data_IF_236558689029
#
_entry.id   IF_236558689029
#
_cell.length_a   1.000
_cell.length_b   1.000
_cell.length_c   1.000
_cell.angle_alpha   90.00
_cell.angle_beta   90.00
_cell.angle_gamma   90.00
#
_symmetry.space_group_name_H-M   'P 1'
#
loop_
_entity.id
_entity.type
_entity.pdbx_description
1 polymer ?
#
# COMPACT_ATOMS: atom_id res chain seq x y z
N UNK A 1 15.51 -20.36 -75.21
CA UNK A 1 14.28 -19.97 -74.39
C UNK A 1 13.61 -19.20 -75.07
N UNK A 2 14.34 -18.05 -75.41
CA UNK A 2 14.02 -16.73 -76.80
C UNK A 2 13.94 -17.23 -78.30
N UNK A 3 14.61 -18.55 -78.99
CA UNK A 3 14.49 -19.11 -80.02
C UNK A 3 13.00 -19.23 -80.34
N UNK A 4 12.64 -20.32 -79.38
CA UNK A 4 11.05 -21.05 -79.51
C UNK A 4 10.09 -19.78 -79.27
N UNK A 5 10.19 -19.10 -78.84
CA UNK A 5 9.19 -17.76 -78.49
C UNK A 5 9.19 -16.71 -80.03
N UNK A 6 10.42 -16.38 -80.28
CA UNK A 6 10.42 -15.66 -81.46
C UNK A 6 10.05 -15.98 -82.64
N UNK A 7 10.18 -17.86 -83.34
CA UNK A 7 9.63 -18.55 -83.75
C UNK A 7 8.03 -18.79 -83.05
N UNK A 8 7.58 -18.83 -82.69
CA UNK A 8 5.97 -18.94 -81.93
C UNK A 8 5.20 -17.65 -82.77
N UNK A 9 6.19 -16.13 -82.02
CA UNK A 9 5.39 -15.13 -82.22
C UNK A 9 5.77 -15.23 -84.22
N UNK A 10 6.70 -15.27 -84.71
CA UNK A 10 6.78 -15.37 -86.32
C UNK A 10 5.58 -16.11 -87.12
N UNK A 11 5.68 -17.32 -86.37
CA UNK A 11 4.58 -18.15 -87.19
C UNK A 11 3.11 -17.92 -86.89
N UNK A 12 2.56 -16.58 -85.80
CA UNK A 12 1.51 -16.32 -85.24
C UNK A 12 1.15 -15.03 -86.48
N UNK A 13 2.38 -14.30 -86.71
CA UNK A 13 2.33 -13.32 -87.37
C UNK A 13 2.26 -13.99 -88.90
N UNK A 14 2.80 -15.05 -89.29
CA UNK A 14 1.93 -15.24 -90.57
C UNK A 14 0.69 -15.88 -90.71
N UNK A 15 0.40 -16.41 -89.76
CA UNK A 15 -1.35 -16.88 -89.60
C UNK A 15 -2.24 -15.92 -89.74
N UNK A 16 -1.69 -14.67 -89.10
CA UNK A 16 -2.62 -13.50 -88.97
C UNK A 16 -2.52 -12.97 -90.11
N UNK A 17 -1.29 -12.71 -91.42
CA UNK A 17 -0.85 -12.03 -92.45
C UNK A 17 -1.73 -12.97 -93.14
N UNK A 18 -1.79 -14.19 -93.14
CA UNK A 18 -2.35 -15.48 -94.29
C UNK A 18 -3.97 -15.18 -93.96
N UNK A 19 -4.28 -14.94 -92.90
CA UNK A 19 -5.60 -14.59 -92.35
C UNK A 19 -6.27 -13.74 -93.31
N UNK A 20 -5.68 -12.42 -93.22
CA UNK A 20 -5.78 -11.18 -93.48
C UNK A 20 -6.14 -11.28 -95.11
N UNK A 21 -5.16 -12.33 -95.68
CA UNK A 21 -5.26 -11.80 -97.46
C UNK A 21 -6.15 -13.19 -97.76
N UNK A 22 -6.47 -14.07 -96.58
CA UNK A 22 -7.77 -14.81 -96.88
C UNK A 22 -9.38 -14.06 -96.79
N UNK A 23 -9.17 -12.72 -96.05
CA UNK A 23 -10.18 -12.26 -95.72
C UNK A 23 -10.43 -11.06 -96.60
N UNK A 24 -9.65 -10.51 -97.09
CA UNK A 24 -9.25 -9.81 -98.44
C UNK A 24 -10.07 -9.88 -100.17
N UNK A 25 -10.18 -11.91 -100.36
CA UNK A 25 -11.34 -12.24 -101.21
C UNK A 25 -12.45 -12.50 -101.13
N UNK A 26 -13.24 -11.87 -101.86
CA UNK A 26 -14.88 -11.95 -101.26
C UNK A 26 -15.40 -12.79 -100.83
N UNK A 27 -16.04 -12.56 -100.31
CA UNK A 27 -17.81 -13.44 -99.61
C UNK A 27 -17.76 -14.06 -98.01
N UNK A 28 -16.74 -13.53 -97.43
CA UNK A 28 -16.66 -13.68 -95.97
C UNK A 28 -17.30 -13.00 -94.52
N UNK A 29 -18.21 -12.22 -94.87
CA UNK A 29 -18.87 -10.98 -94.30
C UNK A 29 -19.89 -11.73 -93.51
N UNK A 30 -20.48 -12.53 -94.19
CA UNK A 30 -21.73 -13.26 -93.62
C UNK A 30 -21.23 -14.48 -93.29
N UNK A 31 -19.89 -15.12 -93.32
CA UNK A 31 -19.37 -16.18 -92.35
C UNK A 31 -19.46 -15.57 -90.89
N UNK A 32 -18.76 -14.60 -90.91
CA UNK A 32 -18.11 -14.05 -89.84
C UNK A 32 -19.07 -13.78 -89.11
N UNK A 33 -20.13 -13.30 -89.54
CA UNK A 33 -21.51 -12.93 -88.71
C UNK A 33 -21.62 -14.65 -88.27
N UNK A 34 -22.38 -14.99 -88.76
CA UNK A 34 -22.31 -16.61 -88.78
C UNK A 34 -21.71 -17.36 -87.56
N UNK A 35 -20.49 -17.19 -87.57
CA UNK A 35 -19.51 -18.03 -87.00
C UNK A 35 -19.32 -16.97 -85.50
N UNK A 36 -19.27 -15.81 -85.25
CA UNK A 36 -19.62 -14.77 -84.43
C UNK A 36 -21.07 -14.90 -83.38
N UNK A 37 -22.09 -15.34 -83.79
CA UNK A 37 -22.96 -15.48 -83.51
C UNK A 37 -23.12 -17.26 -82.38
N UNK A 38 -22.49 -18.12 -83.29
CA UNK A 38 -21.99 -19.50 -83.13
C UNK A 38 -21.19 -19.44 -81.47
N UNK A 39 -20.53 -18.18 -81.87
CA UNK A 39 -19.07 -18.35 -80.55
C UNK A 39 -19.42 -17.41 -79.22
N UNK A 40 -20.76 -16.24 -79.82
CA UNK A 40 -21.34 -15.85 -79.05
C UNK A 40 -22.85 -16.91 -78.05
N UNK A 41 -23.08 -17.73 -78.80
CA UNK A 41 -23.71 -18.88 -78.31
C UNK A 41 -23.06 -19.30 -77.42
N UNK A 42 -22.32 -20.32 -78.10
CA UNK A 42 -21.12 -20.85 -76.85
C UNK A 42 -21.01 -20.20 -75.72
N UNK A 43 -19.99 -18.79 -76.03
CA UNK A 43 -19.79 -18.27 -74.67
C UNK A 43 -20.66 -18.21 -73.75
N UNK A 44 -22.16 -17.88 -73.92
CA UNK A 44 -23.44 -17.72 -73.02
C UNK A 44 -23.09 -18.87 -72.20
N UNK A 45 -23.00 -19.68 -73.15
CA UNK A 45 -23.38 -20.96 -72.29
C UNK A 45 -22.41 -21.84 -71.29
N UNK A 46 -21.37 -21.49 -72.05
CA UNK A 46 -19.73 -21.87 -70.80
C UNK A 46 -19.97 -20.93 -69.54
N UNK A 47 -20.57 -19.88 -69.59
CA UNK A 47 -20.48 -18.76 -68.57
C UNK A 47 -21.38 -19.42 -67.86
N UNK A 48 -22.74 -19.16 -68.23
CA UNK A 48 -24.20 -20.52 -67.42
C UNK A 48 -23.37 -21.55 -66.64
N UNK A 49 -23.06 -22.16 -67.38
CA UNK A 49 -22.21 -23.68 -66.78
C UNK A 49 -21.07 -23.14 -65.88
N UNK A 50 -20.08 -22.18 -66.27
CA UNK A 50 -19.38 -22.20 -64.72
C UNK A 50 -19.89 -21.38 -63.71
N UNK A 51 -21.11 -20.27 -63.86
CA UNK A 51 -21.98 -19.52 -62.92
C UNK A 51 -22.64 -20.63 -61.86
N UNK A 52 -22.80 -21.83 -62.29
CA UNK A 52 -23.75 -22.74 -61.77
C UNK A 52 -22.55 -23.65 -60.81
N UNK A 53 -21.16 -23.85 -61.76
CA UNK A 53 -20.61 -24.74 -61.11
C UNK A 53 -20.06 -23.91 -59.34
N UNK A 54 -19.78 -22.54 -59.95
CA UNK A 54 -19.11 -21.65 -58.73
C UNK A 54 -20.55 -21.69 -57.88
N UNK A 55 -21.72 -21.11 -58.36
CA UNK A 55 -22.87 -21.04 -56.90
C UNK A 55 -22.82 -22.44 -56.11
N UNK A 56 -22.85 -23.81 -56.96
CA UNK A 56 -22.16 -25.19 -55.89
C UNK A 56 -21.09 -25.10 -55.12
N UNK A 57 -20.20 -24.73 -55.40
CA UNK A 57 -18.49 -24.29 -55.02
C UNK A 57 -19.17 -23.64 -53.78
N UNK A 58 -19.76 -22.34 -54.02
CA UNK A 58 -19.87 -22.00 -52.68
C UNK A 58 -20.87 -21.86 -51.92
N UNK A 59 -21.79 -22.43 -52.34
CA UNK A 59 -23.01 -22.99 -51.33
C UNK A 59 -22.09 -24.47 -50.57
N UNK A 60 -21.25 -25.36 -50.61
CA UNK A 60 -20.05 -26.27 -50.05
C UNK A 60 -19.74 -25.48 -49.12
N UNK A 61 -18.96 -24.06 -49.37
CA UNK A 61 -18.31 -23.29 -48.71
C UNK A 61 -19.04 -23.42 -47.64
N UNK A 62 -20.09 -22.60 -47.90
CA UNK A 62 -21.19 -22.03 -47.00
C UNK A 62 -21.61 -23.02 -45.44
N UNK A 63 -22.00 -24.23 -46.32
CA UNK A 63 -22.55 -25.17 -45.72
C UNK A 63 -21.22 -25.69 -44.64
N UNK A 64 -19.59 -26.00 -44.88
CA UNK A 64 -18.56 -26.02 -44.43
C UNK A 64 -18.39 -25.03 -43.14
N UNK A 65 -18.24 -24.20 -43.11
CA UNK A 65 -18.24 -22.83 -42.74
C UNK A 65 -19.62 -23.03 -41.66
N UNK A 66 -20.71 -23.08 -42.01
CA UNK A 66 -21.74 -23.24 -41.15
C UNK A 66 -21.59 -24.28 -39.90
N UNK A 67 -21.66 -25.50 -40.34
CA UNK A 67 -21.22 -26.75 -39.73
C UNK A 67 -19.78 -26.57 -38.91
N UNK A 68 -19.34 -25.79 -39.06
CA UNK A 68 -17.73 -25.84 -38.32
C UNK A 68 -18.14 -24.83 -37.56
N UNK A 69 -19.04 -23.57 -37.28
CA UNK A 69 -19.17 -22.27 -36.52
C UNK A 69 -20.29 -23.06 -35.47
N UNK A 70 -21.54 -24.07 -35.90
CA UNK A 70 -22.10 -24.62 -35.05
C UNK A 70 -21.42 -25.93 -34.01
N UNK A 71 -19.94 -26.55 -34.69
CA UNK A 71 -19.37 -27.39 -33.95
C UNK A 71 -19.03 -26.05 -32.66
N UNK A 72 -18.15 -25.31 -33.17
CA UNK A 72 -17.14 -23.86 -32.33
C UNK A 72 -18.26 -23.70 -31.11
N UNK A 73 -19.42 -23.60 -31.30
CA UNK A 73 -20.87 -22.76 -30.48
C UNK A 73 -21.19 -23.72 -29.68
N UNK A 74 -21.40 -25.46 -30.00
CA UNK A 74 -21.09 -26.38 -29.18
C UNK A 74 -19.91 -26.63 -28.20
N UNK A 75 -18.92 -26.90 -28.59
CA UNK A 75 -17.92 -26.87 -27.76
C UNK A 75 -17.70 -25.84 -26.85
N UNK A 76 -17.61 -24.40 -26.87
CA UNK A 76 -17.78 -23.28 -26.03
C UNK A 76 -19.06 -23.33 -24.94
N UNK A 77 -20.17 -23.90 -25.89
CA UNK A 77 -21.42 -24.65 -24.34
C UNK A 77 -20.38 -25.43 -23.28
N UNK A 78 -20.07 -26.63 -24.18
CA UNK A 78 -19.93 -27.59 -23.35
C UNK A 78 -18.64 -26.83 -22.42
N UNK A 79 -17.68 -26.20 -22.50
CA UNK A 79 -16.64 -25.85 -21.68
C UNK A 79 -17.35 -24.89 -20.07
N UNK A 80 -18.52 -24.12 -21.05
CA UNK A 80 -18.69 -23.21 -19.67
C UNK A 80 -19.59 -23.89 -18.74
N UNK A 81 -20.18 -25.00 -19.40
CA UNK A 81 -21.17 -26.50 -18.49
C UNK A 81 -20.08 -26.49 -17.57
N UNK A 82 -19.18 -27.28 -17.78
CA UNK A 82 -18.09 -27.90 -17.17
C UNK A 82 -17.11 -26.61 -16.25
N UNK A 83 -16.84 -25.77 -16.80
CA UNK A 83 -16.82 -24.53 -15.91
C UNK A 83 -17.87 -24.28 -14.89
N UNK A 84 -19.01 -24.20 -14.98
CA UNK A 84 -20.14 -23.98 -13.84
C UNK A 84 -19.79 -25.08 -12.82
N UNK A 85 -19.81 -26.20 -13.63
CA UNK A 85 -19.75 -27.88 -12.52
C UNK A 85 -18.40 -27.58 -11.20
N UNK A 86 -17.54 -27.27 -11.77
CA UNK A 86 -15.69 -26.98 -11.32
C UNK A 86 -16.13 -25.69 -10.37
N UNK A 87 -16.32 -24.58 -10.68
CA UNK A 87 -16.70 -23.34 -9.91
C UNK A 87 -17.99 -24.11 -8.42
N UNK A 88 -19.15 -24.30 -9.22
CA UNK A 88 -20.16 -24.60 -7.64
C UNK A 88 -19.16 -25.75 -6.74
N UNK A 89 -18.49 -26.41 -7.17
CA UNK A 89 -17.84 -27.73 -6.26
C UNK A 89 -16.79 -27.22 -5.47
N UNK A 90 -15.47 -26.10 -6.16
CA UNK A 90 -15.04 -24.98 -5.10
C UNK A 90 -16.03 -24.21 -4.52
N UNK A 91 -16.87 -23.84 -4.51
CA UNK A 91 -17.77 -22.74 -3.97
C UNK A 91 -18.01 -23.75 -2.51
N UNK A 92 -18.77 -24.99 -2.90
CA UNK A 92 -18.94 -25.61 -1.61
C UNK A 92 -17.50 -26.24 -1.04
N UNK A 93 -16.77 -26.69 -1.61
CA UNK A 93 -15.45 -27.18 -0.26
C UNK A 93 -15.02 -25.86 0.22
N UNK A 94 -14.56 -24.63 -0.22
CA UNK A 94 -15.00 -23.69 0.53
C UNK A 94 -15.79 -23.63 1.40
N UNK A 95 -17.09 -23.44 1.05
CA UNK A 95 -17.73 -23.17 2.38
C UNK A 95 -17.69 -24.01 3.22
N UNK A 96 -17.68 -25.39 3.24
CA UNK A 96 -17.67 -26.62 3.90
C UNK A 96 -16.12 -26.19 4.89
N UNK A 97 -15.07 -26.10 4.07
CA UNK A 97 -13.69 -25.60 5.14
C UNK A 97 -14.12 -24.38 6.07
N UNK A 98 -14.81 -23.08 5.45
CA UNK A 98 -14.61 -21.53 6.70
C UNK A 98 -15.81 -22.27 7.57
N UNK A 99 -16.89 -23.50 7.45
CA UNK A 99 -17.96 -23.70 8.47
C UNK A 99 -16.88 -24.29 9.99
N UNK A 100 -16.29 -25.33 9.12
CA UNK A 100 -15.06 -26.39 9.86
C UNK A 100 -13.68 -25.06 11.29
N UNK A 101 -13.40 -24.10 10.28
CA UNK A 101 -12.82 -23.11 10.86
C UNK A 101 -13.34 -22.54 11.54
N UNK A 102 -14.25 -22.06 11.45
CA UNK A 102 -15.70 -21.33 12.34
C UNK A 102 -15.96 -22.12 13.94
N UNK A 103 -16.38 -23.44 13.75
CA UNK A 103 -16.14 -24.19 14.58
C UNK A 103 -15.11 -24.56 15.55
N UNK A 104 -13.49 -24.81 14.97
CA UNK A 104 -12.30 -24.38 15.61
C UNK A 104 -12.10 -23.74 16.34
N UNK A 105 -12.51 -22.13 15.96
CA UNK A 105 -12.73 -21.35 16.41
C UNK A 105 -13.38 -21.11 17.56
N UNK A 106 -14.96 -21.16 17.52
CA UNK A 106 -15.22 -21.07 18.35
C UNK A 106 -15.02 -22.05 19.89
N UNK A 107 -14.74 -23.62 19.21
CA UNK A 107 -13.64 -24.29 20.09
C UNK A 107 -12.64 -23.88 21.14
N UNK A 108 -12.11 -23.05 20.34
CA UNK A 108 -10.61 -22.25 20.98
C UNK A 108 -11.37 -21.19 21.77
N UNK A 109 -12.43 -20.62 21.62
CA UNK A 109 -12.92 -19.48 22.56
C UNK A 109 -13.74 -19.72 23.92
N UNK A 110 -14.66 -20.91 23.91
CA UNK A 110 -15.18 -21.65 25.05
C UNK A 110 -13.84 -22.38 26.03
N UNK A 111 -12.83 -22.64 25.28
CA UNK A 111 -11.86 -23.45 25.93
C UNK A 111 -10.64 -22.22 26.84
N UNK A 112 -10.56 -21.09 26.00
CA UNK A 112 -9.77 -19.55 26.62
C UNK A 112 -10.67 -19.24 27.74
N UNK A 113 -12.09 -18.73 27.47
CA UNK A 113 -13.11 -18.25 28.55
C UNK A 113 -13.03 -19.08 29.84
N UNK A 114 -13.00 -20.84 29.80
CA UNK A 114 -13.25 -21.92 30.97
C UNK A 114 -11.56 -21.69 31.53
N UNK A 115 -10.35 -21.43 31.23
CA UNK A 115 -9.25 -21.05 31.28
C UNK A 115 -8.71 -19.57 32.06
N UNK A 116 -9.56 -18.68 31.53
CA UNK A 116 -9.76 -17.18 32.18
C UNK A 116 -10.09 -17.58 33.23
N UNK A 117 -11.42 -18.72 33.51
CA UNK A 117 -12.57 -18.71 34.94
C UNK A 117 -11.64 -19.36 36.02
N UNK A 118 -11.13 -20.00 35.13
CA UNK A 118 -9.84 -21.24 36.57
C UNK A 118 -8.82 -20.00 36.76
N UNK A 119 -8.59 -18.89 36.25
CA UNK A 119 -7.64 -18.09 36.82
C UNK A 119 -7.75 -17.47 37.76
N UNK A 120 -9.36 -16.70 37.58
CA UNK A 120 -9.74 -15.74 38.31
C UNK A 120 -10.00 -16.36 39.62
N UNK A 121 -10.58 -17.44 39.54
CA UNK A 121 -11.14 -18.71 40.94
C UNK A 121 -9.40 -19.01 41.58
N UNK A 122 -8.50 -19.60 41.15
CA UNK A 122 -7.18 -19.11 41.31
C UNK A 122 -6.44 -17.79 42.24
N UNK A 123 -6.54 -16.93 41.64
CA UNK A 123 -6.41 -15.51 42.15
C UNK A 123 -6.80 -15.24 42.77
N UNK A 124 -8.44 -15.23 42.98
CA UNK A 124 -9.36 -15.08 44.48
C UNK A 124 -8.55 -16.35 45.44
N UNK A 125 -8.57 -16.97 45.41
CA UNK A 125 -8.09 -18.05 46.28
C UNK A 125 -6.48 -17.55 46.94
N UNK A 126 -5.97 -17.14 45.88
CA UNK A 126 -4.41 -16.51 46.37
C UNK A 126 -4.39 -15.20 47.04
N UNK A 127 -5.66 -14.48 46.56
CA UNK A 127 -5.91 -13.26 47.61
C UNK A 127 -5.91 -12.66 48.71
N UNK A 128 -7.01 -14.05 48.60
CA UNK A 128 -7.79 -14.21 50.09
C UNK A 128 -6.70 -14.81 51.22
N UNK A 129 -6.13 -15.66 50.70
CA UNK A 129 -4.64 -16.27 51.48
C UNK A 129 -3.98 -15.31 52.03
N UNK A 130 -3.02 -14.46 51.08
CA UNK A 130 -2.60 -13.50 51.33
C UNK A 130 -2.91 -12.28 51.99
N UNK A 131 -4.32 -12.26 51.52
CA UNK A 131 -4.52 -11.20 52.48
C UNK A 131 -4.79 -11.65 54.34
N UNK A 132 -5.54 -12.83 54.18
CA UNK A 132 -5.52 -12.91 55.41
C UNK A 132 -4.70 -13.36 56.25
N UNK A 133 -3.53 -13.97 55.58
CA UNK A 133 -1.96 -13.89 56.07
C UNK A 133 -1.07 -12.94 56.62
N UNK A 134 -1.73 -11.94 55.43
CA UNK A 134 -1.01 -10.27 56.04
C UNK A 134 -1.42 -9.85 56.80
N UNK A 135 -2.93 -9.31 56.51
CA UNK A 135 -3.71 -9.11 58.23
C UNK A 135 -3.64 -9.48 58.93
N UNK A 136 -3.50 -10.87 59.43
CA UNK A 136 -3.30 -11.31 60.63
C UNK A 136 -1.80 -11.25 61.20
N UNK A 137 -0.62 -11.01 60.22
CA UNK A 137 0.77 -10.72 60.54
C UNK A 137 0.57 -9.06 60.90
N UNK A 138 -0.33 -8.39 59.99
CA UNK A 138 -0.34 -7.31 60.66
C UNK A 138 -1.00 -6.48 61.40
N UNK A 139 -1.95 -7.50 61.92
CA UNK A 139 -2.87 -6.95 63.08
C UNK A 139 -1.99 -7.35 64.33
N UNK A 140 -1.76 -8.49 64.26
CA UNK A 140 -0.43 -9.37 65.34
C UNK A 140 0.53 -8.52 65.70
N UNK A 141 0.92 -7.89 64.60
CA UNK A 141 2.58 -7.03 65.24
C UNK A 141 2.17 -5.53 65.33
N UNK A 142 0.69 -5.13 65.23
CA UNK A 142 -0.04 -3.84 65.28
C UNK A 142 -0.56 -4.17 67.04
N UNK A 143 -1.17 -4.78 67.39
CA UNK A 143 -1.32 -5.11 68.66
C UNK A 143 -0.53 -5.18 69.43
N UNK A 144 0.70 -6.21 69.20
CA UNK A 144 2.06 -5.67 69.87
C UNK A 144 2.18 -4.96 69.85
N UNK A 145 2.64 -3.37 68.93
CA UNK A 145 3.21 -2.50 68.95
C UNK A 145 2.55 -1.90 69.96
N UNK A 146 0.78 -1.65 69.73
CA UNK A 146 0.09 -0.69 70.65
C UNK A 146 0.09 -1.36 71.93
N UNK A 147 0.31 -2.61 72.11
CA UNK A 147 0.44 -3.35 73.85
C UNK A 147 1.72 -2.90 74.54
N UNK A 148 2.58 -2.86 73.96
CA UNK A 148 4.00 -2.24 74.34
C UNK A 148 4.14 -0.52 74.24
N UNK A 149 3.18 0.34 73.02
CA UNK A 149 2.76 1.77 73.54
C UNK A 149 1.60 1.88 74.98
N UNK A 150 0.79 1.23 75.37
CA UNK A 150 0.14 1.56 76.18
C UNK A 150 1.02 1.15 77.49
N UNK A 151 2.07 0.21 77.72
CA UNK A 151 3.45 0.20 78.91
C UNK A 151 4.15 1.15 78.39
N UNK A 152 4.19 1.76 77.36
CA UNK A 152 5.52 3.13 77.59
C UNK A 152 4.32 4.42 77.85
N UNK A 153 3.25 4.41 77.24
CA UNK A 153 2.67 5.59 77.74
C UNK A 153 1.86 5.48 79.37
N UNK A 154 1.85 4.65 80.06
CA UNK A 154 1.72 4.18 81.60
C UNK A 154 3.09 4.64 82.43
N UNK A 155 4.23 4.35 81.49
CA UNK A 155 5.67 5.05 81.91
C UNK A 155 5.53 6.84 81.75
N UNK A 156 5.03 6.53 80.40
CA UNK A 156 5.18 8.22 80.03
C UNK A 156 4.23 9.39 80.66
N UNK A 157 3.26 8.88 81.19
CA UNK A 157 1.85 9.94 81.65
C UNK A 157 2.80 10.64 83.11
N UNK A 158 4.16 9.78 83.43
CA UNK A 158 4.89 10.23 84.80
C UNK A 158 5.50 11.46 84.37
N UNK A 159 6.04 11.48 82.94
CA UNK A 159 7.16 12.63 82.45
C UNK A 159 5.76 13.77 82.16
N UNK A 160 5.50 14.24 82.62
CA UNK A 160 4.68 15.34 81.79
C UNK A 160 5.55 16.54 81.44
N UNK A 161 5.55 17.07 80.63
CA UNK A 161 6.26 18.49 79.90
C UNK A 161 6.65 18.37 78.82
N UNK A 162 6.93 17.75 77.58
CA UNK A 162 7.80 18.03 76.35
C UNK A 162 6.78 17.60 74.91
N UNK A 163 7.03 18.09 73.74
CA UNK A 163 6.87 17.47 72.22
C UNK A 163 5.25 17.28 71.89
N UNK A 164 4.57 18.63 71.62
CA UNK A 164 3.68 18.23 70.65
C UNK A 164 4.25 18.55 69.39
N UNK A 165 4.76 17.25 68.77
CA UNK A 165 5.63 17.52 67.39
C UNK A 165 4.76 16.24 66.53
N UNK A 166 3.80 15.60 66.78
CA UNK A 166 3.49 14.05 65.78
C UNK A 166 2.87 14.31 64.66
N UNK A 167 2.03 15.15 64.33
CA UNK A 167 1.01 15.06 63.26
C UNK A 167 1.59 15.91 62.04
N UNK A 168 2.50 16.02 61.34
CA UNK A 168 3.31 16.22 60.27
C UNK A 168 3.07 15.96 59.28
N UNK A 169 3.24 14.59 59.09
CA UNK A 169 4.72 13.73 58.15
C UNK A 169 3.45 13.36 56.12
N UNK A 170 2.09 13.52 57.11
CA UNK A 170 0.94 12.73 56.04
C UNK A 170 0.84 14.39 55.36
N UNK A 171 1.08 15.68 55.83
CA UNK A 171 0.70 16.27 54.88
C UNK A 171 2.05 16.89 54.22
N UNK A 172 3.28 16.50 54.64
CA UNK A 172 4.49 16.87 53.56
C UNK A 172 4.58 15.71 52.69
N UNK A 173 3.87 14.65 52.35
CA UNK A 173 4.00 13.61 50.70
C UNK A 173 3.33 14.49 49.66
N UNK A 174 2.18 15.51 50.18
CA UNK A 174 1.08 15.89 49.33
C UNK A 174 1.86 17.78 49.02
N UNK A 175 2.86 17.93 49.99
CA UNK A 175 3.45 19.34 49.76
C UNK A 175 4.47 19.36 48.91
N UNK A 176 5.24 18.45 48.78
CA UNK A 176 6.16 18.65 47.53
C UNK A 176 6.22 18.39 46.38
N UNK A 177 6.87 19.52 45.48
CA UNK A 177 6.37 19.98 44.45
C UNK A 177 7.40 19.19 43.07
N UNK A 178 8.27 18.50 43.11
CA UNK A 178 8.83 17.47 42.19
C UNK A 178 7.53 16.13 42.40
N UNK A 179 7.28 16.00 43.34
CA UNK A 179 5.60 14.59 43.06
C UNK A 179 4.87 15.45 42.63
N UNK A 180 4.62 16.21 42.99
CA UNK A 180 3.61 17.16 41.75
C UNK A 180 3.63 17.44 40.27
N UNK A 181 4.62 17.41 39.98
CA UNK A 181 5.61 17.55 38.38
C UNK A 181 5.33 16.05 37.86
N UNK A 182 5.83 14.96 38.67
CA UNK A 182 5.61 13.49 38.20
C UNK A 182 4.09 12.93 37.92
N UNK A 183 3.04 13.85 38.37
CA UNK A 183 1.68 13.02 38.12
C UNK A 183 1.19 13.64 36.96
N UNK A 184 1.65 14.92 36.38
CA UNK A 184 1.27 15.55 35.29
C UNK A 184 1.78 14.99 34.25
N UNK A 185 2.89 14.35 34.41
CA UNK A 185 3.97 13.63 32.93
C UNK A 185 3.18 12.49 32.76
N UNK A 186 3.15 11.54 33.88
CA UNK A 186 2.11 10.41 34.37
C UNK A 186 0.79 10.59 33.24
N UNK A 187 0.18 11.36 33.46
CA UNK A 187 -1.49 11.44 32.91
C UNK A 187 -0.77 11.68 31.49
N UNK A 188 0.21 12.77 30.86
CA UNK A 188 0.47 12.54 29.45
C UNK A 188 0.92 11.66 29.40
N UNK A 189 2.05 10.99 29.54
CA UNK A 189 2.26 9.79 29.46
C UNK A 189 1.16 8.93 29.02
N UNK A 190 0.11 8.68 29.71
CA UNK A 190 -0.89 7.39 29.94
C UNK A 190 -1.79 8.06 28.54
N UNK A 191 -1.74 9.44 28.36
CA UNK A 191 -2.76 9.36 27.07
C UNK A 191 -1.75 9.22 25.76
N UNK A 192 -0.50 9.70 25.93
CA UNK A 192 -0.02 9.14 24.32
C UNK A 192 0.58 7.85 24.04
N UNK A 193 0.84 7.03 24.95
CA UNK A 193 0.94 5.53 25.02
C UNK A 193 -0.78 4.82 24.68
N UNK A 194 -1.56 5.43 25.05
CA UNK A 194 -3.36 5.00 24.52
C UNK A 194 -3.60 5.29 23.01
N UNK A 195 -2.80 6.37 22.68
CA UNK A 195 -3.13 6.63 21.01
C UNK A 195 -1.72 6.47 20.30
N UNK A 196 -0.82 6.63 20.93
CA UNK A 196 0.53 6.69 20.11
C UNK A 196 1.20 5.26 20.33
N UNK A 197 1.94 5.11 19.21
CA UNK A 197 2.97 3.91 19.40
C UNK A 197 3.85 4.27 19.94
N UNK A 198 5.08 3.84 20.65
CA UNK A 198 6.16 4.32 21.20
C UNK A 198 6.92 4.51 20.41
N UNK A 199 7.01 4.28 19.27
CA UNK A 199 7.74 4.78 18.04
C UNK A 199 7.26 5.97 17.74
N UNK A 200 6.58 6.52 17.63
CA UNK A 200 5.92 8.28 17.21
C UNK A 200 5.43 9.02 17.88
N UNK A 201 6.53 8.73 19.39
CA UNK A 201 7.30 10.14 20.26
C UNK A 201 8.30 9.71 21.03
N UNK A 202 9.34 10.40 22.11
CA UNK A 202 10.33 10.24 22.55
C UNK A 202 9.99 10.94 24.07
N UNK A 203 10.39 10.13 24.70
CA UNK A 203 10.16 11.01 26.37
C UNK A 203 11.68 11.56 26.61
N UNK A 204 11.57 12.53 27.48
CA UNK A 204 12.77 13.08 27.98
C UNK A 204 13.44 13.88 26.30
N UNK A 205 12.83 14.55 25.61
CA UNK A 205 13.85 14.73 24.44
C UNK A 205 14.42 15.83 24.21
N UNK A 206 15.53 16.01 23.39
CA UNK A 206 16.63 16.93 23.45
C UNK A 206 16.08 17.80 22.12
N UNK A 207 15.40 19.19 21.92
CA UNK A 207 14.94 19.90 21.20
C UNK A 207 15.90 20.53 20.49
N UNK A 208 17.11 20.93 21.23
CA UNK A 208 18.39 21.54 20.17
C UNK A 208 19.41 21.00 20.13
N UNK A 209 20.82 20.83 19.72
CA UNK A 209 21.41 20.32 19.63
C UNK A 209 22.70 21.15 20.49
N UNK A 210 23.05 20.27 21.43
CA UNK A 210 23.97 21.04 22.58
C UNK A 210 23.22 21.28 23.96
N UNK A 211 21.81 21.42 23.44
CA UNK A 211 20.88 21.80 24.95
C UNK A 211 21.13 20.70 25.55
N UNK A 212 21.04 21.68 27.13
CA UNK A 212 20.42 20.41 28.66
C UNK A 212 19.04 20.29 28.71
N UNK A 213 18.48 21.46 28.28
CA UNK A 213 16.93 21.36 28.13
C UNK A 213 16.45 19.94 27.53
N UNK A 214 15.28 19.51 28.35
CA UNK A 214 14.41 18.53 27.55
C UNK A 214 13.00 18.25 27.36
N UNK A 215 12.45 18.59 26.85
CA UNK A 215 10.94 17.92 27.12
C UNK A 215 10.76 16.96 27.48
N UNK A 216 9.78 16.99 28.23
CA UNK A 216 8.79 16.07 28.70
C UNK A 216 8.64 15.26 27.71
N UNK A 217 7.45 15.25 26.39
CA UNK A 217 7.27 14.45 25.32
C UNK A 217 7.45 15.15 23.58
N UNK A 218 8.07 14.57 22.69
CA UNK A 218 8.44 15.09 21.51
C UNK A 218 7.84 13.95 20.56
N UNK A 219 6.03 14.28 20.23
CA UNK A 219 5.62 13.85 18.99
C UNK A 219 6.58 13.60 17.27
N UNK A 220 6.58 12.40 16.72
CA UNK A 220 7.60 11.95 15.52
C UNK A 220 5.72 12.64 14.59
N UNK A 221 6.03 14.15 13.91
CA UNK A 221 5.22 14.20 12.71
C UNK A 221 6.15 13.88 11.38
N UNK A 222 5.66 13.35 10.27
CA UNK A 222 6.03 13.22 8.85
C UNK A 222 6.35 14.41 8.51
N UNK A 223 7.35 15.30 8.08
CA UNK A 223 7.63 15.86 7.57
C UNK A 223 7.76 16.11 5.86
N UNK A 224 7.93 17.18 5.60
CA UNK A 224 7.71 17.82 4.06
C UNK A 224 8.15 16.75 3.06
N UNK A 225 9.83 16.20 3.80
CA UNK A 225 10.90 15.39 2.53
C UNK A 225 10.83 14.00 3.42
N UNK A 226 10.82 12.93 2.95
CA UNK A 226 10.66 11.57 2.92
C UNK A 226 11.57 11.41 4.54
N UNK A 227 12.26 11.92 4.70
CA UNK A 227 13.97 11.26 5.55
C UNK A 227 13.83 12.10 7.01
N UNK A 228 13.35 13.07 7.05
CA UNK A 228 13.64 13.65 8.35
C UNK A 228 11.95 14.05 9.23
N UNK A 229 11.94 13.56 10.48
CA UNK A 229 10.74 13.65 11.29
C UNK A 229 10.89 14.67 11.51
N UNK A 230 9.58 15.66 12.04
CA UNK A 230 9.65 16.64 12.30
C UNK A 230 8.81 16.35 13.78
N UNK A 231 9.57 16.88 15.08
CA UNK A 231 9.25 16.88 16.46
C UNK A 231 8.13 17.87 16.86
N UNK A 232 7.09 17.82 17.68
CA UNK A 232 6.18 18.76 17.97
C UNK A 232 6.71 18.59 19.80
N UNK A 233 6.69 19.38 20.22
CA UNK A 233 7.29 19.49 21.69
C UNK A 233 6.11 19.36 22.38
N UNK A 234 5.92 18.52 23.13
CA UNK A 234 4.66 18.78 24.38
C UNK A 234 5.27 18.86 25.63
N UNK A 235 4.77 19.74 26.92
CA UNK A 235 5.07 20.17 27.99
C UNK A 235 4.33 20.17 29.11
N UNK A 236 4.55 19.10 29.90
CA UNK A 236 3.49 19.23 30.60
C UNK A 236 3.80 20.24 32.35
N UNK A 237 2.98 21.67 32.54
CA UNK A 237 3.15 22.67 33.35
C UNK A 237 1.94 22.31 34.37
N UNK A 238 2.13 22.26 35.67
CA UNK A 238 1.17 21.93 36.81
C UNK A 238 0.91 23.64 37.89
N UNK A 239 0.64 25.03 37.26
CA UNK A 239 0.79 26.13 38.64
C UNK A 239 -0.38 25.82 39.60
N UNK A 240 -0.32 24.54 40.16
CA UNK A 240 -1.14 24.09 41.02
C UNK A 240 -1.66 25.16 42.24
N UNK A 241 -0.47 25.67 42.68
CA UNK A 241 -0.42 27.14 44.19
C UNK A 241 -1.65 28.31 43.51
N UNK A 242 -1.10 28.46 42.14
CA UNK A 242 -1.80 29.48 41.48
C UNK A 242 -3.38 29.36 41.31
N UNK A 243 -3.85 27.81 40.99
CA UNK A 243 -4.60 27.26 40.76
C UNK A 243 -5.65 26.99 41.67
N UNK A 244 -4.96 26.55 43.08
CA UNK A 244 -5.65 26.35 44.28
C UNK A 244 -5.59 27.80 45.08
N UNK A 245 -5.27 28.80 44.81
CA UNK A 245 -5.99 29.96 45.60
C UNK A 245 -6.68 30.80 44.69
N UNK A 246 -6.70 30.07 43.27
CA UNK A 246 -8.12 30.45 43.28
C UNK A 246 -9.31 29.91 43.27
N UNK A 247 -9.03 28.54 43.47
CA UNK A 247 -10.13 27.52 44.27
C UNK A 247 -10.95 28.24 45.68
N UNK A 248 -9.50 28.66 46.55
CA UNK A 248 -10.04 29.45 47.65
C UNK A 248 -10.57 30.72 48.09
N UNK A 249 -10.24 31.11 46.68
CA UNK A 249 -10.83 32.89 46.59
C UNK A 249 -12.36 32.59 45.83
N UNK A 250 -12.85 31.28 45.16
CA UNK A 250 -14.49 31.20 44.89
C UNK A 250 -14.83 30.82 45.77
N UNK A 251 -14.33 30.00 47.04
CA UNK A 251 -15.13 29.61 48.04
C UNK A 251 -15.54 30.62 49.18
N UNK A 252 -14.03 31.91 48.84
CA UNK A 252 -14.44 32.57 49.73
C UNK A 252 -15.84 33.83 49.10
N UNK A 253 -15.70 33.73 47.70
CA UNK A 253 -16.99 34.46 47.34
C UNK A 253 -16.56 35.96 46.75
N UNK A 254 -15.30 36.51 47.54
CA UNK A 254 -14.98 37.96 47.12
C UNK A 254 -14.29 38.19 45.82
N UNK A 255 -14.79 38.67 45.37
CA UNK A 255 -14.60 39.32 43.50
C UNK A 255 -12.90 39.78 43.19
N UNK A 256 -12.64 40.98 44.18
CA UNK A 256 -11.56 41.47 44.09
C UNK A 256 -10.24 40.03 44.38
N UNK A 257 -10.32 39.20 45.19
CA UNK A 257 -9.66 38.34 45.69
C UNK A 257 -9.82 36.80 44.57
N UNK A 258 -10.37 36.59 43.99
CA UNK A 258 -10.69 35.64 42.55
C UNK A 258 -9.75 36.49 41.46
N UNK A 259 -10.29 37.87 40.96
CA UNK A 259 -9.94 38.26 40.03
C UNK A 259 -8.10 37.97 40.42
N UNK A 260 -7.43 38.78 41.68
CA UNK A 260 -5.92 38.74 41.98
C UNK A 260 -5.80 37.56 41.50
N UNK A 261 -5.78 36.38 41.99
CA UNK A 261 -5.99 35.03 41.97
C UNK A 261 -5.57 34.39 40.81
N UNK A 262 -6.96 34.84 39.79
CA UNK A 262 -7.02 34.90 38.16
C UNK A 262 -5.94 35.18 37.52
N UNK A 263 -5.29 36.31 37.85
CA UNK A 263 -4.42 37.44 37.45
C UNK A 263 -2.93 36.41 37.14
N UNK A 264 -2.66 36.45 38.80
CA UNK A 264 -1.31 35.25 38.66
C UNK A 264 -1.39 33.59 38.47
N UNK A 265 -2.70 33.09 38.24
CA UNK A 265 -2.70 31.82 37.34
C UNK A 265 -2.34 32.28 36.04
N UNK A 266 -2.94 33.51 35.45
CA UNK A 266 -2.83 33.76 33.85
C UNK A 266 -0.92 34.20 33.38
N UNK A 267 -0.75 34.71 34.87
CA UNK A 267 0.84 34.60 34.58
C UNK A 267 1.52 33.46 34.83
N UNK A 268 1.47 32.90 35.71
CA UNK A 268 2.35 32.08 35.27
C UNK A 268 2.32 30.62 34.35
N UNK A 269 1.07 30.60 33.70
CA UNK A 269 0.44 29.83 32.30
C UNK A 269 1.67 30.65 31.33
N UNK A 270 1.65 32.13 31.09
CA UNK A 270 1.94 33.15 30.23
C UNK A 270 3.57 32.17 30.42
N UNK A 271 4.06 32.45 31.87
CA UNK A 271 5.61 32.44 31.83
C UNK A 271 6.11 30.86 31.06
N UNK A 272 4.81 29.98 31.66
CA UNK A 272 5.66 28.39 31.26
C UNK A 272 5.38 28.38 29.28
N UNK A 273 4.74 29.21 29.05
CA UNK A 273 4.38 29.11 27.59
C UNK A 273 5.59 29.66 26.78
N UNK A 274 6.11 30.63 27.31
CA UNK A 274 7.44 31.79 27.29
C UNK A 274 8.82 30.89 26.84
N UNK A 275 8.78 30.03 28.37
CA UNK A 275 9.44 29.46 28.77
C UNK A 275 9.64 27.96 27.40
N UNK A 276 8.42 26.98 27.36
CA UNK A 276 8.66 26.12 26.37
C UNK A 276 8.52 26.85 25.05
N UNK A 277 8.23 28.19 24.39
CA UNK A 277 8.50 28.69 22.89
C UNK A 277 10.16 28.76 23.00
N UNK A 278 10.82 29.17 24.07
CA UNK A 278 12.55 29.46 23.88
C UNK A 278 13.25 28.47 23.79
N UNK A 279 12.65 27.67 24.81
CA UNK A 279 13.47 26.11 25.02
C UNK A 279 13.39 24.85 24.32
N UNK A 280 12.55 24.89 23.38
CA UNK A 280 11.62 23.51 22.67
C UNK A 280 11.66 24.03 21.44
N UNK A 281 10.79 25.42 20.95
CA UNK A 281 10.40 25.55 19.37
C UNK A 281 12.42 26.20 18.65
N UNK A 282 13.00 25.08 17.70
CA UNK A 282 13.77 25.09 16.82
C UNK A 282 13.30 24.37 15.82
N UNK A 283 12.60 25.17 14.73
CA UNK A 283 12.68 24.86 13.15
C UNK A 283 14.03 24.82 12.69
N UNK A 284 14.36 24.13 11.94
CA UNK A 284 13.46 23.22 10.98
C UNK A 284 13.50 21.20 11.68
N UNK A 285 13.88 21.44 12.28
CA UNK A 285 13.84 19.85 13.89
C UNK A 285 12.81 19.92 14.29
N UNK A 286 12.07 21.18 15.16
CA UNK A 286 10.62 21.09 15.35
C UNK A 286 9.54 21.90 14.79
N UNK A 287 8.43 21.61 15.21
CA UNK A 287 7.55 22.28 14.66
C UNK A 287 7.30 24.09 14.78
N UNK A 288 6.81 24.61 13.98
CA UNK A 288 6.92 26.10 14.51
C UNK A 288 6.10 26.60 15.69
N UNK A 289 5.69 25.94 17.02
CA UNK A 289 4.60 25.78 17.89
C UNK A 289 4.93 24.29 18.67
N UNK A 290 4.43 24.93 19.92
CA UNK A 290 4.64 23.49 20.87
C UNK A 290 2.90 23.71 21.59
N UNK A 291 3.27 22.56 22.33
CA UNK A 291 1.93 21.82 23.45
C UNK A 291 2.35 22.28 24.61
N UNK A 292 1.21 22.94 25.68
CA UNK A 292 1.57 23.14 26.98
C UNK A 292 0.31 22.02 27.45
N UNK A 293 0.64 21.56 28.00
CA UNK A 293 0.04 20.46 28.41
C UNK A 293 -0.94 20.87 30.48
N UNK A 294 -2.17 20.83 30.01
CA UNK A 294 -2.32 20.96 31.53
C UNK A 294 -3.15 19.68 32.11
N UNK A 295 -2.84 18.72 33.32
CA UNK A 295 -3.37 17.96 33.82
C UNK A 295 -4.29 17.91 33.74
N UNK A 296 -5.21 18.67 34.16
CA UNK A 296 -6.51 18.77 34.69
C UNK A 296 -7.48 19.55 34.24
N UNK A 297 -8.89 18.63 33.67
CA UNK A 297 -9.16 19.48 32.96
C UNK A 297 -10.18 20.41 33.27
N UNK A 298 -10.44 20.77 34.62
CA UNK A 298 -10.89 22.28 35.50
C UNK A 298 -9.97 23.06 35.43
N UNK A 299 -8.65 23.19 35.41
CA UNK A 299 -7.82 23.85 35.02
C UNK A 299 -7.59 24.70 33.69
N UNK A 300 -7.50 23.82 32.63
CA UNK A 300 -7.62 23.98 31.37
C UNK A 300 -8.78 24.73 31.30
N UNK A 301 -9.81 24.25 31.65
CA UNK A 301 -11.18 25.45 31.67
C UNK A 301 -11.11 26.69 32.29
N UNK A 302 -10.28 26.69 33.18
CA UNK A 302 -10.13 28.43 34.03
C UNK A 302 -9.29 28.81 32.72
N UNK A 303 -8.35 28.29 32.55
CA UNK A 303 -7.08 29.12 31.30
C UNK A 303 -7.52 29.81 30.33
N UNK A 304 -8.75 28.91 29.43
CA UNK A 304 -9.53 29.16 28.22
C UNK A 304 -10.91 30.35 28.50
N UNK A 305 -11.13 30.23 29.68
CA UNK A 305 -12.31 30.78 30.04
C UNK A 305 -11.85 32.91 29.63
N UNK A 306 -10.71 32.55 29.89
CA UNK A 306 -9.98 33.73 29.01
C UNK A 306 -9.58 33.99 27.47
N UNK A 307 -10.23 34.23 26.99
CA UNK A 307 -9.98 33.86 25.59
C UNK A 307 -8.49 35.12 25.02
N UNK A 308 -8.28 36.11 25.70
CA UNK A 308 -7.36 36.38 25.10
C UNK A 308 -6.04 36.26 25.49
N UNK A 309 -5.71 35.54 26.70
CA UNK A 309 -4.66 34.24 26.97
C UNK A 309 -4.40 33.43 26.52
N UNK A 310 -5.01 32.84 25.53
CA UNK A 310 -5.02 31.62 25.00
C UNK A 310 -4.78 31.89 23.06
N UNK A 311 -5.18 33.06 23.15
CA UNK A 311 -5.11 33.88 21.87
C UNK A 311 -3.55 34.27 21.91
N UNK A 312 -3.21 34.94 22.53
CA UNK A 312 -2.09 35.32 23.50
C UNK A 312 -0.47 34.61 22.83
N UNK A 313 -1.16 33.53 24.01
CA UNK A 313 0.15 32.20 23.79
C UNK A 313 0.29 31.81 22.68
N UNK A 314 -1.01 31.35 21.79
CA UNK A 314 -0.88 30.86 19.88
C UNK A 314 -0.20 31.98 19.24
N UNK A 315 -0.24 33.32 19.61
CA UNK A 315 0.50 34.58 18.47
C UNK A 315 1.79 34.27 18.77
N UNK A 316 1.90 34.97 19.90
CA UNK A 316 3.29 35.62 20.56
C UNK A 316 4.73 34.56 20.82
N UNK A 317 3.97 33.60 21.51
CA UNK A 317 4.83 32.36 21.95
C UNK A 317 4.89 31.06 20.83
N UNK A 318 3.84 31.03 20.16
CA UNK A 318 3.37 29.78 19.39
C UNK A 318 3.08 28.88 20.15
N UNK A 319 2.12 28.71 21.08
CA UNK A 319 2.58 27.47 21.98
C UNK A 319 0.83 27.61 22.31
N UNK A 320 0.12 25.96 22.13
CA UNK A 320 -1.68 25.78 22.31
C UNK A 320 -1.18 25.19 23.42
N UNK A 321 -2.23 25.55 24.22
CA UNK A 321 -2.60 24.95 25.26
C UNK A 321 -3.93 23.92 25.11
N UNK A 322 -3.65 22.41 26.06
CA UNK A 322 -4.80 21.27 25.89
C UNK A 322 -4.65 21.19 27.11
N UNK A 323 -6.04 20.66 27.82
CA UNK A 323 -6.43 19.34 28.73
C UNK A 323 -6.36 18.25 28.37
N UNK A 324 -6.54 17.12 29.03
CA UNK A 324 -6.34 16.24 28.59
C UNK A 324 -7.15 15.30 27.35
N UNK A 325 -8.50 16.06 27.68
CA UNK A 325 -9.99 15.56 26.27
C UNK A 325 -9.48 16.22 24.79
N UNK A 326 -8.71 17.38 25.11
CA UNK A 326 -8.74 18.28 24.30
C UNK A 326 -7.16 17.48 23.47
N UNK A 327 -6.20 17.24 24.09
CA UNK A 327 -4.91 16.70 23.82
C UNK A 327 -5.36 15.11 23.07
N UNK A 328 -6.07 14.41 23.77
CA UNK A 328 -6.22 13.55 22.95
C UNK A 328 -7.25 13.45 21.62
N UNK A 329 -7.85 14.46 21.90
CA UNK A 329 -8.75 14.68 20.12
C UNK A 329 -7.91 15.10 19.38
N UNK A 330 -6.78 16.04 19.56
CA UNK A 330 -5.62 16.43 18.83
C UNK A 330 -4.86 15.05 18.03
N UNK A 331 -4.38 14.59 19.30
CA UNK A 331 -3.52 13.59 18.90
C UNK A 331 -4.51 12.54 17.79
N UNK A 332 -5.79 12.19 17.58
CA UNK A 332 -6.56 11.00 17.51
C UNK A 332 -6.58 11.73 15.84
N UNK A 333 -6.41 12.81 15.97
CA UNK A 333 -6.70 13.59 14.82
C UNK A 333 -5.72 13.71 13.91
N UNK A 334 -4.15 13.39 14.54
CA UNK A 334 -3.16 13.81 14.11
C UNK A 334 -2.88 12.35 13.47
N UNK A 335 -3.00 11.12 14.25
CA UNK A 335 -3.11 9.34 13.71
C UNK A 335 -4.01 9.43 12.48
N UNK A 336 -5.10 9.91 12.17
CA UNK A 336 -5.61 10.15 10.72
C UNK A 336 -4.84 10.31 9.51
N UNK A 337 -4.32 11.53 9.86
CA UNK A 337 -3.22 12.35 9.00
C UNK A 337 -2.01 11.51 8.44
N UNK A 338 -1.34 10.66 9.90
CA UNK A 338 -0.16 9.95 9.67
C UNK A 338 -1.11 8.49 9.20
N UNK A 339 -2.09 8.00 8.84
CA UNK A 339 -2.21 6.50 8.41
C UNK A 339 -2.41 6.86 7.19
N UNK A 340 -3.08 8.51 6.62
CA UNK A 340 -3.20 8.75 5.11
C UNK A 340 -1.88 8.56 4.58
N UNK A 341 -1.29 9.78 5.28
CA UNK A 341 0.67 9.85 4.84
C UNK A 341 0.90 8.54 4.50
N UNK A 342 1.22 7.40 5.59
CA UNK A 342 1.52 6.38 5.36
C UNK A 342 0.96 5.33 4.29
N UNK A 343 0.10 5.43 3.89
CA UNK A 343 -0.75 4.90 2.95
C UNK A 343 0.03 5.27 1.49
N UNK A 344 -0.16 6.60 1.58
CA UNK A 344 0.21 7.62 0.43
C UNK A 344 1.66 7.06 0.12
N UNK A 345 2.85 7.31 1.28
CA UNK A 345 4.20 6.76 0.79
C UNK A 345 4.24 5.11 -0.09
N UNK A 346 3.79 4.20 0.83
CA UNK A 346 3.44 2.75 0.46
C UNK A 346 3.19 2.63 -1.33
N UNK A 347 2.24 3.69 -1.75
CA UNK A 347 1.42 3.61 -3.04
C UNK A 347 2.62 4.42 -3.86
N UNK A 348 3.61 5.06 -3.76
CA UNK A 348 4.78 5.64 -4.05
C UNK A 348 5.81 4.57 -3.91
N UNK A 349 5.65 3.83 -3.66
CA UNK A 349 6.90 2.80 -3.64
C UNK A 349 6.36 1.77 -4.51
N UNK A 350 5.16 1.67 -4.43
CA UNK A 350 4.62 0.55 -5.80
C UNK A 350 4.95 1.11 -6.94
N UNK A 351 4.71 2.24 -6.80
CA UNK A 351 4.70 3.02 -8.40
C UNK A 351 6.26 3.33 -8.95
N UNK A 352 7.11 3.12 -7.79
CA UNK A 352 8.89 3.54 -8.49
C UNK A 352 9.07 1.73 -8.56
N UNK A 353 8.51 0.82 -8.22
CA UNK A 353 8.75 -0.60 -8.55
C UNK A 353 7.79 -0.92 -10.47
N UNK A 354 6.72 -0.33 -9.85
CA UNK A 354 6.26 -0.46 -11.44
C UNK A 354 6.83 0.17 -12.48
N UNK A 355 7.79 0.94 -12.38
CA UNK A 355 8.33 2.57 -13.05
C UNK A 355 9.64 1.28 -13.52
N UNK A 356 10.39 0.95 -12.54
CA UNK A 356 11.80 -0.15 -13.02
C UNK A 356 11.38 -1.02 -13.90
N UNK A 357 10.06 -2.17 -13.15
CA UNK A 357 9.83 -3.23 -13.75
C UNK A 357 9.17 -2.71 -15.65
N UNK A 358 8.67 -1.39 -15.93
CA UNK A 358 8.39 -0.76 -16.95
C UNK A 358 9.56 -0.97 -18.17
N UNK A 359 10.96 -0.26 -17.38
CA UNK A 359 11.97 0.15 -17.99
C UNK A 359 12.45 -1.02 -18.13
N UNK A 360 12.71 -2.37 -17.53
CA UNK A 360 13.55 -3.79 -18.08
C UNK A 360 12.39 -4.26 -19.04
N UNK A 361 10.71 -4.09 -19.01
CA UNK A 361 10.51 -4.78 -20.51
C UNK A 361 10.75 -3.62 -21.49
N UNK A 362 10.74 -2.66 -21.68
CA UNK A 362 11.52 -1.69 -22.57
C UNK A 362 12.99 -2.15 -22.87
N UNK A 363 13.54 -2.50 -22.19
CA UNK A 363 14.92 -3.15 -22.81
C UNK A 363 14.78 -4.66 -22.64
N UNK A 364 13.72 -5.37 -22.49
CA UNK A 364 13.22 -6.61 -22.91
C UNK A 364 13.21 -6.67 -24.75
N UNK A 365 12.39 -5.56 -24.96
CA UNK A 365 11.52 -5.34 -25.71
C UNK A 365 12.66 -5.15 -27.04
N UNK A 366 13.30 -4.12 -26.63
CA UNK A 366 15.06 -3.65 -27.84
C UNK A 366 15.55 -4.45 -27.90
N UNK A 367 15.51 -6.00 -27.06
CA UNK A 367 16.81 -7.60 -26.95
C UNK A 367 15.69 -8.40 -28.05
N UNK A 368 14.49 -8.36 -28.16
CA UNK A 368 13.62 -9.08 -28.91
C UNK A 368 13.58 -8.28 -30.26
N UNK A 369 13.82 -7.17 -30.78
CA UNK A 369 13.27 -6.18 -31.96
C UNK A 369 15.09 -6.80 -32.66
N UNK A 370 16.05 -6.45 -32.12
CA UNK A 370 17.39 -6.74 -32.46
C UNK A 370 17.41 -8.46 -32.87
N UNK A 371 16.86 -9.42 -32.10
CA UNK A 371 17.10 -10.88 -32.25
C UNK A 371 16.29 -11.24 -33.83
N UNK A 372 15.29 -10.61 -33.58
CA UNK A 372 13.92 -10.62 -34.79
C UNK A 372 14.75 -10.00 -36.20
N UNK A 373 15.42 -9.08 -35.95
CA UNK A 373 16.36 -8.45 -36.74
C UNK A 373 17.39 -9.48 -37.35
N UNK A 374 17.95 -9.73 -36.64
CA UNK A 374 19.34 -11.19 -36.82
C UNK A 374 18.56 -12.41 -37.39
N UNK A 375 17.20 -12.54 -37.32
CA UNK A 375 16.38 -13.97 -37.91
C UNK A 375 16.18 -13.47 -39.06
N UNK A 376 15.63 -12.13 -39.57
CA UNK A 376 15.31 -11.93 -41.19
C UNK A 376 16.74 -11.63 -41.50
N UNK A 377 17.50 -11.20 -41.27
CA UNK A 377 19.26 -11.14 -41.71
C UNK A 377 19.78 -12.74 -42.63
N UNK A 378 19.70 -13.51 -41.28
CA UNK A 378 20.01 -14.84 -41.53
C UNK A 378 19.38 -15.60 -42.31
N UNK A 379 17.50 -15.36 -42.52
CA UNK A 379 16.71 -15.87 -43.61
C UNK A 379 17.06 -14.99 -44.72
N UNK A 380 17.24 -13.84 -45.13
CA UNK A 380 18.15 -13.08 -46.61
C UNK A 380 19.02 -13.96 -47.00
N UNK A 381 20.44 -13.85 -45.98
CA UNK A 381 21.13 -14.71 -46.17
C UNK A 381 20.82 -16.41 -46.70
N UNK A 382 20.37 -16.87 -45.94
CA UNK A 382 19.76 -18.11 -46.78
C UNK A 382 19.15 -18.21 -47.99
N UNK A 383 18.18 -17.20 -48.18
CA UNK A 383 17.61 -16.93 -49.68
C UNK A 383 19.24 -16.77 -50.77
N UNK A 384 19.58 -15.57 -50.20
CA UNK A 384 20.79 -15.73 -51.18
C UNK A 384 21.67 -16.87 -51.93
N UNK A 385 22.15 -17.27 -50.68
CA UNK A 385 23.01 -18.98 -50.41
C UNK A 385 22.49 -19.57 -51.28
N UNK A 386 21.06 -20.32 -50.94
CA UNK A 386 20.29 -21.07 -51.73
C UNK A 386 19.98 -20.74 -53.22
N UNK A 387 19.21 -19.33 -53.37
CA UNK A 387 19.43 -18.73 -55.04
C UNK A 387 20.58 -18.48 -55.84
N UNK A 388 21.48 -18.10 -55.37
CA UNK A 388 22.54 -17.79 -56.20
C UNK A 388 23.63 -18.94 -56.30
N UNK A 389 24.07 -19.50 -55.43
CA UNK A 389 25.07 -20.65 -55.21
C UNK A 389 24.45 -21.68 -55.83
N UNK A 390 22.88 -22.31 -55.57
CA UNK A 390 22.79 -22.99 -56.29
C UNK A 390 22.63 -22.93 -57.69
N UNK A 391 22.35 -21.66 -58.56
CA UNK A 391 22.28 -20.81 -60.18
C UNK A 391 23.51 -21.57 -60.52
N UNK A 392 24.79 -20.86 -59.65
CA UNK A 392 25.74 -20.97 -59.95
C UNK A 392 26.59 -22.33 -60.11
N UNK A 393 26.48 -23.36 -59.30
CA UNK A 393 26.38 -24.70 -58.97
C UNK A 393 25.45 -25.43 -60.02
N UNK A 394 24.32 -25.44 -60.60
CA UNK A 394 23.43 -25.94 -61.51
C UNK A 394 24.31 -25.24 -63.13
N UNK A 395 24.98 -24.07 -63.18
CA UNK A 395 25.68 -23.47 -64.02
C UNK A 395 27.27 -24.20 -64.41
N UNK A 396 27.57 -24.68 -63.30
CA UNK A 396 28.98 -25.39 -63.54
C UNK A 396 28.45 -26.52 -63.64
N UNK A 397 27.46 -27.50 -63.06
CA UNK A 397 27.47 -29.21 -63.55
C UNK A 397 26.80 -29.04 -64.81
N UNK A 398 25.87 -28.19 -65.59
CA UNK A 398 25.72 -27.79 -66.63
C UNK A 398 26.75 -27.60 -67.81
N UNK A 399 27.96 -27.15 -67.31
CA UNK A 399 29.31 -26.91 -67.91
C UNK A 399 29.79 -27.91 -67.79
N UNK A 400 29.61 -29.34 -67.36
CA UNK A 400 30.40 -30.60 -66.88
C UNK A 400 29.37 -31.68 -67.75
N UNK A 401 29.41 -31.38 -69.47
CA UNK A 401 28.85 -32.43 -70.09
C UNK A 401 29.78 -33.39 -70.52
N UNK A 402 29.62 -34.79 -70.48
CA UNK A 402 29.93 -35.31 -71.45
C UNK A 402 31.59 -35.67 -71.50
N UNK A 403 32.28 -36.47 -70.27
CA UNK A 403 33.72 -36.95 -71.05
C UNK A 403 32.70 -38.01 -71.40
N UNK A 404 33.26 -38.27 -73.02
CA UNK A 404 33.27 -39.80 -73.95
C UNK A 404 33.40 -40.44 -73.49
N UNK A 405 32.70 -41.81 -73.29
CA UNK A 405 32.57 -43.15 -72.65
C UNK A 405 33.84 -43.68 -73.65
N UNK A 406 34.66 -43.74 -72.99
CA UNK A 406 36.49 -45.51 -72.75
C UNK A 406 37.63 -44.82 -71.42
N UNK A 407 37.25 -43.71 -70.77
CA UNK A 407 38.61 -43.68 -70.00
C UNK A 407 38.07 -43.59 -68.49
N UNK A 408 36.56 -43.68 -68.05
CA UNK A 408 36.61 -43.79 -66.79
C UNK A 408 36.55 -44.84 -66.04
N UNK A 409 37.15 -46.06 -66.67
CA UNK A 409 37.10 -47.47 -65.72
C UNK A 409 38.40 -47.79 -65.21
N UNK A 410 39.35 -46.95 -64.99
CA UNK A 410 41.06 -47.31 -64.66
C UNK A 410 41.34 -46.42 -63.16
N UNK A 411 40.17 -45.57 -63.30
CA UNK A 411 40.57 -44.84 -61.95
C UNK A 411 39.54 -45.02 -60.29
N UNK A 412 38.87 -46.06 -60.04
CA UNK A 412 38.56 -46.56 -59.17
C UNK A 412 39.15 -48.38 -59.01
N UNK A 413 39.95 -48.71 -58.47
CA UNK A 413 40.67 -49.59 -58.38
C UNK A 413 42.41 -49.44 -58.05
N UNK A 414 42.95 -47.89 -57.03
CA UNK A 414 43.77 -47.93 -56.82
C UNK A 414 43.74 -47.20 -55.17
#
# INVERSE_FOLDING_TARGET
MDIVIIAGVLINLMLTIFLLIKIGKGNSEKQWELQMERWKGLMVQELAISRQEMNQLISQQFKWVFDSMRQSAKDQQDGLRDFGKIFRENVREFNDLQREKFNELALRQERMLQSTEERLDKMRETVDEKLQKTLEARLGQSFELVSKQLQDVQKGLGEMQSLATGVGDLKRVLTNVKSRGVLGEYQLQGILENILTSEQYISNAAMKAGSSERVEFAIKLPGQNSHEAVYLPVDAKFPQEAYHRLLNAYDTGEREQVDFAKAELNKAVRKSAQDIARKYINPPMTTDFAVLFLPMESLYAEVIRDSGLAQQLQNEYKVVITGPSTLAAMLNSLQMGFKTLAIQRRSSEVWKVLGAVKSEFGKFGTLIEKAQRKLNEANTELDTLVGTRTRVIQRKLREVEELPGEEGKNLLDS
#
